data_IF_469448913820
#
_entry.id   IF_469448913820
#
_cell.length_a   1.000
_cell.length_b   1.000
_cell.length_c   1.000
_cell.angle_alpha   90.00
_cell.angle_beta   90.00
_cell.angle_gamma   90.00
#
_symmetry.space_group_name_H-M   'P 1'
#
loop_
_entity.id
_entity.type
_entity.pdbx_description
1 polymer ?
#
# COMPACT_ATOMS: atom_id res chain seq x y z
N UNK A 1 17.62 -13.48 51.99
CA UNK A 1 17.06 -13.53 50.32
C UNK A 1 16.25 -12.20 50.27
N UNK A 2 17.02 -11.58 49.61
CA UNK A 2 15.88 -10.33 48.58
C UNK A 2 15.02 -11.29 47.48
N UNK A 3 13.53 -11.45 47.62
CA UNK A 3 12.55 -11.67 46.54
C UNK A 3 13.02 -10.64 45.45
N UNK A 4 13.44 -10.68 44.50
CA UNK A 4 13.39 -10.17 42.89
C UNK A 4 11.95 -10.29 42.27
N UNK A 5 11.56 -9.18 42.73
CA UNK A 5 9.35 -8.88 41.90
C UNK A 5 10.01 -9.30 40.84
N UNK A 6 9.42 -9.82 40.00
CA UNK A 6 9.07 -9.97 38.57
C UNK A 6 8.73 -8.44 37.93
N UNK A 7 9.14 -8.04 37.09
CA UNK A 7 8.50 -6.46 36.15
C UNK A 7 6.93 -7.60 35.77
N UNK A 8 6.17 -7.13 36.38
CA UNK A 8 4.92 -7.67 35.48
C UNK A 8 4.88 -7.07 34.08
N UNK A 9 5.40 -7.49 32.65
CA UNK A 9 4.83 -7.36 31.30
C UNK A 9 3.95 -6.90 31.24
N UNK A 10 2.95 -6.01 31.56
CA UNK A 10 1.99 -5.46 30.88
C UNK A 10 2.15 -4.97 29.64
N UNK A 11 1.29 -5.63 28.84
CA UNK A 11 1.11 -5.58 27.23
C UNK A 11 0.40 -4.24 27.07
N UNK A 12 1.34 -3.49 26.34
CA UNK A 12 0.98 -1.59 26.54
C UNK A 12 -0.32 -1.96 25.05
N UNK A 13 -0.93 -1.05 25.12
CA UNK A 13 -1.74 -1.24 24.45
C UNK A 13 -3.24 -2.27 24.23
N UNK A 14 -3.66 -2.92 25.03
CA UNK A 14 -4.11 -4.03 25.36
C UNK A 14 -5.33 -4.00 24.55
N UNK A 15 -6.06 -3.09 24.70
CA UNK A 15 -7.41 -2.87 23.75
C UNK A 15 -7.11 -2.68 22.34
N UNK A 16 -5.71 -2.43 21.98
CA UNK A 16 -5.59 -2.62 20.10
C UNK A 16 -6.44 -0.96 19.55
N UNK A 17 -6.24 0.05 19.99
CA UNK A 17 -6.87 1.15 20.02
C UNK A 17 -5.65 2.01 18.96
N UNK A 18 -6.14 2.97 18.00
CA UNK A 18 -5.53 3.43 17.05
C UNK A 18 -4.85 4.74 18.17
N UNK A 19 -4.08 4.77 18.03
CA UNK A 19 -3.26 5.83 18.92
C UNK A 19 -2.99 7.59 18.12
N UNK A 20 -2.92 8.17 19.16
CA UNK A 20 -2.74 9.65 18.36
C UNK A 20 -1.23 9.93 18.86
N UNK A 21 -0.13 10.82 18.32
CA UNK A 21 1.04 11.08 18.83
C UNK A 21 1.14 12.58 18.44
N UNK A 22 1.77 13.31 19.07
CA UNK A 22 1.96 14.75 18.92
C UNK A 22 3.70 14.68 19.91
N UNK A 23 4.68 14.85 18.72
CA UNK A 23 5.90 15.04 19.10
C UNK A 23 6.59 16.05 19.34
N UNK A 24 7.42 16.28 20.46
CA UNK A 24 7.91 18.00 20.37
C UNK A 24 8.82 17.97 19.07
N UNK A 25 8.99 19.09 18.94
CA UNK A 25 10.38 19.39 17.77
C UNK A 25 11.53 18.38 17.71
N UNK A 26 12.12 18.16 19.14
CA UNK A 26 13.41 17.48 19.36
C UNK A 26 13.07 15.90 19.25
N UNK A 27 11.70 15.54 19.61
CA UNK A 27 11.42 14.02 19.41
C UNK A 27 10.88 13.71 17.56
N UNK A 28 10.34 15.26 16.94
CA UNK A 28 10.29 15.26 15.98
C UNK A 28 11.25 14.49 14.89
N UNK A 29 12.83 15.11 14.92
CA UNK A 29 13.79 15.12 14.17
C UNK A 29 14.37 13.86 13.75
N UNK A 30 14.66 12.48 14.89
CA UNK A 30 14.58 11.36 14.24
C UNK A 30 13.10 10.19 14.09
N UNK A 31 13.29 10.18 12.97
CA UNK A 31 12.11 9.11 12.41
C UNK A 31 12.32 7.91 12.73
N UNK A 32 13.38 6.79 12.43
CA UNK A 32 13.50 6.02 13.28
C UNK A 32 13.34 5.64 14.63
N UNK A 33 13.37 6.75 15.64
CA UNK A 33 13.92 7.14 16.92
C UNK A 33 12.61 6.45 17.41
N UNK A 34 11.54 7.86 16.57
CA UNK A 34 10.15 8.28 16.88
C UNK A 34 9.42 6.98 16.42
N UNK A 35 9.69 5.82 15.10
CA UNK A 35 8.68 4.69 15.00
C UNK A 35 8.76 4.18 16.27
N UNK A 36 10.29 3.57 16.18
CA UNK A 36 10.25 2.69 17.76
C UNK A 36 9.81 2.87 19.18
N UNK A 37 9.65 4.77 19.39
CA UNK A 37 8.84 5.06 20.49
C UNK A 37 7.44 4.58 20.55
N UNK A 38 6.67 5.10 19.25
CA UNK A 38 5.31 4.53 19.23
C UNK A 38 5.39 3.49 19.44
N UNK A 39 5.89 2.53 19.12
CA UNK A 39 5.73 0.91 19.12
C UNK A 39 5.73 0.05 20.61
N UNK A 40 7.14 0.81 21.67
CA UNK A 40 7.10 0.83 22.48
C UNK A 40 6.03 1.28 23.39
N UNK A 41 5.06 2.04 22.88
CA UNK A 41 3.11 2.44 23.82
C UNK A 41 2.79 1.88 23.27
N UNK A 42 2.62 0.61 22.00
CA UNK A 42 1.88 0.11 21.80
C UNK A 42 1.17 0.20 20.79
N UNK A 43 1.52 1.11 20.09
CA UNK A 43 0.49 1.69 18.84
C UNK A 43 0.31 0.36 17.48
N UNK A 44 1.76 -0.09 17.05
CA UNK A 44 1.66 -0.49 15.71
C UNK A 44 0.96 -2.04 16.21
N UNK A 45 0.22 -2.20 17.69
CA UNK A 45 -1.26 -3.38 17.49
C UNK A 45 -2.54 -2.94 17.12
N UNK A 46 -2.57 -1.52 17.19
CA UNK A 46 -4.01 -0.98 16.53
C UNK A 46 -3.87 -1.34 14.76
N UNK A 47 -2.67 -1.69 14.33
CA UNK A 47 -2.35 -1.86 12.99
C UNK A 47 -2.12 -0.14 12.14
N UNK A 48 -2.35 0.91 13.23
CA UNK A 48 -2.60 2.21 12.40
C UNK A 48 -2.29 2.91 13.55
N UNK A 49 -1.60 3.83 13.74
CA UNK A 49 -1.46 5.20 14.01
C UNK A 49 -1.38 7.06 13.74
N UNK A 50 -1.58 7.47 14.46
CA UNK A 50 -1.96 9.23 14.09
C UNK A 50 -0.70 9.95 14.64
N UNK A 51 0.24 10.89 13.96
CA UNK A 51 1.05 11.49 14.40
C UNK A 51 0.48 13.19 14.08
N UNK A 52 0.31 13.59 14.89
CA UNK A 52 0.44 15.18 14.85
C UNK A 52 1.58 15.44 14.70
N UNK A 53 2.19 16.64 13.32
CA UNK A 53 3.73 17.16 13.58
C UNK A 53 3.46 18.58 14.62
N UNK A 54 4.66 18.76 15.29
CA UNK A 54 4.92 20.16 15.58
C UNK A 54 4.02 21.19 15.04
N UNK A 55 3.25 22.46 15.76
CA UNK A 55 2.59 23.30 15.27
C UNK A 55 3.49 24.31 14.09
N UNK A 56 4.29 24.24 14.09
CA UNK A 56 5.40 25.32 13.38
C UNK A 56 6.08 24.70 12.53
N UNK A 57 5.92 23.20 12.28
CA UNK A 57 6.60 22.58 10.94
C UNK A 57 5.48 22.39 9.88
N UNK A 58 6.29 22.37 8.82
CA UNK A 58 5.26 22.42 7.90
C UNK A 58 6.11 21.89 6.52
N UNK A 59 5.81 20.65 5.74
CA UNK A 59 6.21 19.77 4.75
C UNK A 59 6.92 20.87 3.57
N UNK A 60 6.23 22.40 3.13
CA UNK A 60 6.50 22.99 2.18
C UNK A 60 5.61 24.46 2.69
N UNK A 61 6.25 25.31 1.81
CA UNK A 61 5.82 26.76 2.11
C UNK A 61 4.09 27.26 1.93
N UNK A 62 4.11 26.84 0.19
CA UNK A 62 2.78 26.67 -0.44
C UNK A 62 2.58 25.79 -1.18
N UNK A 63 1.11 25.45 -1.93
CA UNK A 63 0.87 24.68 -2.57
C UNK A 63 0.16 25.02 -4.19
N UNK A 64 0.44 26.68 -4.36
CA UNK A 64 -0.13 27.27 -5.03
C UNK A 64 0.41 27.04 -6.88
N UNK A 65 1.39 26.20 -6.73
CA UNK A 65 1.92 26.18 -8.07
C UNK A 65 2.30 24.59 -8.46
N UNK A 66 0.98 23.63 -7.69
CA UNK A 66 0.64 22.47 -7.90
C UNK A 66 0.07 22.19 -9.30
N UNK A 67 -0.81 23.24 -9.61
CA UNK A 67 -1.92 22.91 -10.61
C UNK A 67 -1.73 22.83 -11.75
N UNK A 68 -0.10 22.41 -12.33
CA UNK A 68 -0.11 22.13 -13.98
C UNK A 68 0.66 20.30 -13.51
N UNK A 69 0.72 20.07 -12.40
CA UNK A 69 1.14 18.41 -12.30
C UNK A 69 0.19 17.78 -12.91
N UNK A 70 0.18 16.67 -13.53
CA UNK A 70 -0.17 16.05 -14.92
C UNK A 70 -0.44 14.58 -13.86
N UNK A 71 -1.97 14.41 -13.43
CA UNK A 71 -2.16 12.86 -13.22
C UNK A 71 -2.49 12.12 -14.44
N UNK A 72 -1.61 11.47 -15.05
CA UNK A 72 -1.34 10.70 -16.32
C UNK A 72 -2.24 9.55 -16.11
N UNK A 73 -2.76 8.90 -15.18
CA UNK A 73 -3.71 7.59 -15.38
C UNK A 73 -4.79 7.70 -14.39
N UNK A 74 -5.64 8.99 -14.15
CA UNK A 74 -6.86 9.02 -13.04
C UNK A 74 -7.83 7.78 -13.70
N UNK A 75 -7.99 7.54 -12.18
CA UNK A 75 -8.85 6.02 -12.06
C UNK A 75 -10.18 5.85 -11.93
N UNK A 76 -11.47 6.31 -12.34
CA UNK A 76 -12.57 5.86 -12.29
C UNK A 76 -13.14 4.81 -11.52
N UNK A 77 -13.50 4.68 -9.82
CA UNK A 77 -13.76 3.72 -9.61
C UNK A 77 -15.51 3.86 -9.26
N UNK A 78 -15.69 1.91 -10.08
CA UNK A 78 -16.73 1.97 -10.49
C UNK A 78 -17.33 0.71 -9.13
N UNK A 79 -18.12 0.59 -8.92
CA UNK A 79 -18.24 -0.22 -7.67
C UNK A 79 -19.89 -0.99 -8.05
N UNK A 80 -19.16 -2.84 -7.72
CA UNK A 80 -20.02 -3.70 -7.90
C UNK A 80 -20.88 -4.07 -6.10
N UNK A 81 -21.61 -4.69 -5.98
CA UNK A 81 -22.24 -5.05 -4.86
C UNK A 81 -23.40 -4.35 -3.99
N UNK A 82 -23.58 -4.89 -2.35
CA UNK A 82 -24.89 -4.10 -2.25
C UNK A 82 -24.63 -4.38 -0.42
N UNK A 83 -25.19 -3.86 0.32
CA UNK A 83 -25.52 -4.01 1.99
C UNK A 83 -23.83 -4.11 2.67
N UNK A 84 -23.31 -3.12 1.95
CA UNK A 84 -21.67 -2.74 2.59
C UNK A 84 -20.49 -3.59 2.44
N UNK A 85 -21.22 -4.98 1.38
CA UNK A 85 -19.89 -5.51 0.79
C UNK A 85 -19.92 -4.97 -0.68
N UNK A 86 -18.72 -4.65 -0.74
CA UNK A 86 -18.75 -4.63 -2.78
C UNK A 86 -17.28 -4.73 -3.01
N UNK A 87 -16.99 -4.66 -4.26
CA UNK A 87 -16.27 -4.78 -5.35
C UNK A 87 -15.75 -3.68 -6.27
N UNK A 88 -14.71 -3.15 -6.27
CA UNK A 88 -13.93 -1.98 -6.93
C UNK A 88 -13.03 -2.32 -7.74
N UNK A 89 -13.73 -1.74 -9.51
CA UNK A 89 -13.09 -2.15 -10.30
C UNK A 89 -12.47 -0.68 -10.83
N UNK A 90 -11.45 -0.54 -11.72
CA UNK A 90 -10.81 0.89 -12.08
C UNK A 90 -10.62 0.83 -13.33
N UNK A 91 -11.78 2.28 -13.62
CA UNK A 91 -11.66 2.09 -15.17
C UNK A 91 -10.44 3.47 -15.63
N UNK A 92 -9.58 3.31 -16.20
CA UNK A 92 -8.73 4.45 -16.64
C UNK A 92 -9.34 5.13 -17.53
N UNK A 93 -8.82 7.01 -16.71
CA UNK A 93 -9.24 7.67 -17.51
C UNK A 93 -8.54 8.68 -18.09
N UNK A 94 -8.31 9.54 -19.53
CA UNK A 94 -7.44 10.57 -19.77
C UNK A 94 -6.26 11.07 -18.53
N UNK A 95 -5.34 11.34 -19.30
CA UNK A 95 -4.93 12.39 -18.20
C UNK A 95 -5.47 13.87 -18.04
N UNK A 96 -5.30 14.04 -16.94
CA UNK A 96 -5.19 15.68 -16.80
C UNK A 96 -4.60 16.06 -15.65
N UNK A 97 -4.63 17.20 -15.95
CA UNK A 97 -3.79 18.60 -14.49
C UNK A 97 -4.75 18.33 -13.29
N UNK A 98 -3.98 18.65 -12.34
CA UNK A 98 -4.60 18.93 -11.04
C UNK A 98 -5.35 20.18 -10.95
N UNK A 99 -5.11 21.23 -11.65
CA UNK A 99 -5.93 22.51 -11.86
C UNK A 99 -7.35 21.90 -12.61
N UNK A 100 -7.62 20.77 -13.66
CA UNK A 100 -8.63 19.99 -14.14
C UNK A 100 -9.50 19.57 -13.33
N UNK A 101 -8.30 18.68 -12.54
CA UNK A 101 -8.84 17.59 -11.48
C UNK A 101 -9.88 18.33 -10.14
N UNK A 102 -9.19 19.65 -10.25
CA UNK A 102 -10.35 20.48 -8.92
C UNK A 102 -11.27 20.88 -9.26
N UNK A 103 -11.40 20.87 -10.46
CA UNK A 103 -12.96 21.81 -11.39
C UNK A 103 -13.65 20.45 -11.39
N UNK A 104 -13.37 19.17 -11.64
CA UNK A 104 -14.40 18.33 -11.68
C UNK A 104 -14.43 17.86 -10.25
N UNK A 105 -13.87 17.96 -8.96
CA UNK A 105 -14.29 17.62 -7.53
C UNK A 105 -15.27 18.68 -7.18
N UNK A 106 -14.98 19.94 -7.64
CA UNK A 106 -15.86 21.28 -7.50
C UNK A 106 -17.29 21.21 -7.75
N UNK A 107 -17.33 20.33 -8.92
CA UNK A 107 -18.62 20.17 -9.69
C UNK A 107 -19.81 19.90 -8.93
N UNK A 108 -21.19 20.14 -9.27
CA UNK A 108 -22.20 19.89 -7.95
C UNK A 108 -22.42 18.13 -8.08
N UNK A 109 -22.02 17.06 -9.69
CA UNK A 109 -22.10 16.05 -9.12
C UNK A 109 -20.73 15.00 -8.00
N UNK A 110 -19.99 15.74 -8.07
CA UNK A 110 -18.53 15.40 -7.37
C UNK A 110 -18.38 16.01 -5.67
N UNK A 111 -19.09 17.14 -5.78
CA UNK A 111 -18.84 17.93 -4.65
C UNK A 111 -19.26 17.02 -3.20
N UNK A 112 -18.44 17.45 -1.84
CA UNK A 112 -19.06 16.77 -0.80
C UNK A 112 -20.41 17.10 -0.40
N UNK A 113 -21.26 16.24 -0.09
CA UNK A 113 -22.85 16.70 0.13
C UNK A 113 -22.77 17.61 1.74
N UNK A 114 -23.55 18.46 1.66
CA UNK A 114 -23.62 18.98 3.11
C UNK A 114 -23.48 17.96 4.18
N UNK A 115 -23.14 17.90 5.20
CA UNK A 115 -22.97 17.06 6.38
C UNK A 115 -22.90 17.87 7.97
N UNK A 116 -23.59 17.25 9.31
CA UNK A 116 -22.85 18.55 10.48
C UNK A 116 -21.74 17.64 11.31
N UNK A 117 -21.58 16.66 10.71
CA UNK A 117 -20.27 15.85 11.45
C UNK A 117 -20.05 14.47 10.78
N UNK A 118 -18.47 13.78 10.59
CA UNK A 118 -17.85 13.30 10.25
C UNK A 118 -18.82 11.68 10.10
N UNK A 119 -19.52 11.81 11.34
CA UNK A 119 -20.11 10.19 11.32
C UNK A 119 -21.34 10.39 9.71
N UNK A 120 -22.20 11.08 10.35
CA UNK A 120 -23.32 11.67 8.89
C UNK A 120 -22.56 11.42 7.98
N UNK A 121 -21.08 11.94 7.74
CA UNK A 121 -20.53 11.66 6.37
C UNK A 121 -19.92 10.29 5.64
N UNK A 122 -19.78 9.59 7.10
CA UNK A 122 -19.72 7.95 7.03
C UNK A 122 -20.53 7.62 6.72
N UNK A 123 -21.76 7.79 7.00
CA UNK A 123 -23.18 7.05 6.89
C UNK A 123 -23.62 7.36 5.66
N UNK A 124 -23.69 8.38 4.87
CA UNK A 124 -23.41 8.75 4.13
C UNK A 124 -22.78 7.97 2.72
N UNK A 125 -21.15 7.99 3.17
CA UNK A 125 -20.39 7.56 2.07
C UNK A 125 -21.25 6.19 2.12
N UNK A 126 -21.47 5.18 3.18
CA UNK A 126 -21.78 3.59 3.02
C UNK A 126 -23.08 3.53 2.17
N UNK A 127 -24.01 4.12 2.45
CA UNK A 127 -25.18 4.68 1.97
C UNK A 127 -25.64 4.92 0.66
N UNK A 128 -24.37 5.47 -0.51
CA UNK A 128 -24.18 6.25 -0.95
C UNK A 128 -23.07 5.37 -2.16
N UNK A 129 -22.61 5.04 -1.73
CA UNK A 129 -20.90 4.48 -2.28
C UNK A 129 -21.75 4.01 -3.73
N UNK A 130 -22.61 2.75 -3.77
CA UNK A 130 -23.42 2.33 -5.45
C UNK A 130 -23.54 3.16 -6.69
N UNK A 131 -23.91 3.96 -5.76
CA UNK A 131 -24.80 5.15 -6.87
C UNK A 131 -23.79 6.03 -7.56
N UNK A 132 -22.38 6.38 -7.09
CA UNK A 132 -21.67 7.43 -7.87
C UNK A 132 -20.03 6.40 -8.32
N UNK A 133 -19.53 6.68 -9.17
CA UNK A 133 -18.25 6.18 -9.74
C UNK A 133 -17.48 7.91 -9.90
N UNK A 134 -16.58 8.07 -8.74
CA UNK A 134 -15.96 9.13 -8.55
C UNK A 134 -14.42 8.48 -9.53
N UNK A 135 -13.49 9.45 -9.70
CA UNK A 135 -12.56 9.58 -10.54
C UNK A 135 -11.41 9.91 -9.25
N UNK A 136 -10.52 8.81 -8.96
CA UNK A 136 -8.99 9.03 -8.44
C UNK A 136 -7.72 9.05 -8.81
N UNK A 137 -7.13 10.42 -8.82
CA UNK A 137 -5.71 10.81 -8.96
C UNK A 137 -4.49 9.83 -8.09
N UNK A 138 -4.64 8.60 -8.01
CA UNK A 138 -3.62 7.27 -7.53
C UNK A 138 -2.51 7.54 -7.95
N UNK A 139 -1.23 7.06 -7.48
CA UNK A 139 -0.45 6.25 -7.74
C UNK A 139 0.75 7.09 -9.10
N UNK A 140 0.45 9.00 -8.59
CA UNK A 140 1.19 9.55 -9.13
C UNK A 140 2.55 9.99 -8.96
N UNK A 141 3.41 9.40 -9.30
CA UNK A 141 4.96 9.48 -8.94
C UNK A 141 5.42 10.74 -8.57
N UNK A 142 5.74 11.18 -7.49
CA UNK A 142 6.60 12.89 -6.93
C UNK A 142 6.56 12.59 -5.64
N UNK A 143 7.02 14.00 -4.92
CA UNK A 143 6.99 14.45 -3.81
C UNK A 143 6.60 15.93 -3.85
N UNK A 144 5.71 16.54 -2.95
CA UNK A 144 5.58 17.53 -2.42
C UNK A 144 5.99 18.56 -1.18
N UNK A 145 7.28 17.54 -1.17
CA UNK A 145 8.24 18.08 0.17
C UNK A 145 9.05 19.29 -0.45
N UNK A 146 9.29 20.60 0.52
CA UNK A 146 10.60 21.33 0.02
C UNK A 146 11.83 20.84 0.36
N UNK A 147 12.57 20.82 -0.39
CA UNK A 147 13.82 20.10 -0.56
C UNK A 147 14.43 20.35 0.61
N UNK A 148 14.35 21.56 1.19
CA UNK A 148 14.70 21.89 2.59
C UNK A 148 14.73 21.82 4.16
N UNK A 149 13.24 20.59 3.80
CA UNK A 149 12.62 19.97 4.63
C UNK A 149 13.53 18.76 5.18
N UNK A 150 13.98 18.88 6.15
CA UNK A 150 14.64 17.39 6.67
C UNK A 150 14.43 16.72 7.77
N UNK A 151 12.88 17.02 8.29
CA UNK A 151 12.31 16.03 9.22
C UNK A 151 10.94 15.50 8.47
N UNK A 152 11.30 14.42 8.35
CA UNK A 152 10.00 13.44 8.19
C UNK A 152 9.65 13.77 6.47
N UNK A 153 10.89 14.04 5.46
CA UNK A 153 10.71 14.18 4.31
C UNK A 153 10.35 12.52 3.78
N UNK A 154 8.73 12.40 3.33
CA UNK A 154 8.96 11.51 3.05
C UNK A 154 9.44 10.95 1.12
N UNK A 155 10.46 11.69 0.38
CA UNK A 155 11.39 11.49 -0.26
C UNK A 155 12.79 11.39 0.25
N UNK A 156 12.74 11.19 2.05
CA UNK A 156 14.06 11.35 2.25
C UNK A 156 13.94 10.33 3.56
N UNK A 157 13.30 9.51 3.82
CA UNK A 157 13.18 9.08 5.17
C UNK A 157 14.33 8.37 6.08
N UNK A 158 14.77 8.12 5.29
CA UNK A 158 16.65 7.20 5.28
C UNK A 158 16.27 6.10 5.99
N UNK A 159 15.11 5.43 5.90
CA UNK A 159 15.46 3.99 6.50
C UNK A 159 16.06 2.46 6.16
N UNK A 160 15.75 1.55 6.43
CA UNK A 160 16.09 0.24 5.64
C UNK A 160 15.79 0.05 4.62
N UNK A 161 14.56 0.35 3.82
CA UNK A 161 14.18 0.19 2.24
C UNK A 161 15.13 0.93 1.58
N UNK A 162 15.86 1.81 1.97
CA UNK A 162 17.30 2.44 0.93
C UNK A 162 17.69 1.74 1.14
N UNK A 163 18.53 0.62 1.67
CA UNK A 163 19.06 -0.85 1.61
C UNK A 163 18.91 -1.47 -0.14
N UNK A 164 17.54 -1.89 -0.07
CA UNK A 164 17.36 -2.30 -2.08
C UNK A 164 17.76 -1.17 -2.95
N UNK A 165 17.30 0.01 -2.73
CA UNK A 165 17.97 0.76 -3.49
C UNK A 165 19.79 0.91 -4.05
N UNK A 166 20.57 1.05 -2.38
CA UNK A 166 21.86 1.22 -2.55
C UNK A 166 22.84 -0.53 -2.74
N UNK A 167 21.78 -1.32 -1.72
CA UNK A 167 22.72 -2.73 -1.83
C UNK A 167 22.46 -3.50 -3.12
N UNK A 168 20.80 -3.53 -3.47
CA UNK A 168 20.62 -4.31 -4.53
C UNK A 168 20.29 -3.58 -5.97
N UNK A 169 20.66 -2.26 -6.02
CA UNK A 169 19.76 -1.12 -7.32
C UNK A 169 18.61 -1.55 -7.60
N UNK A 170 17.51 -2.09 -6.99
CA UNK A 170 16.14 -1.91 -7.56
C UNK A 170 15.49 -1.00 -7.01
N UNK A 171 15.01 -0.33 -7.69
CA UNK A 171 13.62 0.69 -7.41
C UNK A 171 12.52 0.43 -7.78
N UNK A 172 12.15 0.44 -7.01
CA UNK A 172 10.58 -0.11 -6.63
C UNK A 172 9.41 1.31 -6.52
N UNK A 173 8.78 1.54 -7.42
CA UNK A 173 8.05 3.20 -7.75
C UNK A 173 6.93 2.86 -6.68
N UNK A 174 6.65 3.85 -5.65
CA UNK A 174 5.58 3.63 -4.45
C UNK A 174 6.08 2.81 -3.49
N UNK A 175 7.28 2.21 -3.28
CA UNK A 175 7.89 1.21 -2.43
C UNK A 175 8.52 1.89 -1.56
N UNK A 176 9.66 2.38 -2.89
CA UNK A 176 11.13 3.14 -2.04
C UNK A 176 10.88 4.79 -3.00
N UNK A 177 9.98 5.05 -3.46
CA UNK A 177 9.40 6.17 -3.98
C UNK A 177 8.31 6.50 -4.03
N UNK A 178 7.99 8.35 -3.42
CA UNK A 178 6.84 8.73 -2.89
C UNK A 178 5.41 8.99 -4.54
N UNK A 179 4.71 8.46 -3.67
CA UNK A 179 3.25 8.74 -4.37
C UNK A 179 2.97 9.64 -3.89
N UNK A 180 1.67 10.16 -4.74
CA UNK A 180 0.98 11.36 -4.33
C UNK A 180 -0.43 10.75 -4.98
N UNK A 181 -1.82 11.47 -3.81
CA UNK A 181 -2.86 10.81 -4.44
C UNK A 181 -3.47 11.68 -4.56
N UNK A 182 -4.28 12.45 -5.03
CA UNK A 182 -5.41 13.30 -5.42
C UNK A 182 -6.92 13.08 -4.80
N UNK A 183 -7.56 13.33 -3.93
CA UNK A 183 -8.98 12.89 -3.61
C UNK A 183 -9.91 13.44 -4.22
N UNK A 184 -11.45 12.76 -4.04
CA UNK A 184 -12.34 13.80 -4.16
C UNK A 184 -13.48 12.78 -3.00
N UNK A 185 -14.57 13.44 -3.50
CA UNK A 185 -15.64 12.84 -2.08
C UNK A 185 -15.88 11.80 -2.88
N UNK A 186 -16.00 10.23 -1.98
CA UNK A 186 -16.30 9.32 -2.28
C UNK A 186 -14.92 8.15 -3.02
N UNK A 187 -13.81 9.03 -3.18
CA UNK A 187 -12.59 7.75 -4.29
C UNK A 187 -12.42 7.41 -2.25
N UNK A 188 -11.79 5.92 -2.60
CA UNK A 188 -11.60 5.01 -1.69
C UNK A 188 -10.28 4.43 -1.54
N UNK A 189 -9.80 3.83 -0.72
CA UNK A 189 -8.96 2.42 -0.55
C UNK A 189 -9.51 1.75 0.15
N UNK A 190 -9.69 0.26 -1.13
CA UNK A 190 -10.07 -1.01 -0.47
C UNK A 190 -9.10 -1.48 1.04
N UNK A 191 -9.28 -3.02 1.69
CA UNK A 191 -9.06 -3.51 2.45
C UNK A 191 -7.76 -3.93 1.84
N UNK A 192 -6.53 -3.41 2.09
CA UNK A 192 -5.37 -4.39 2.11
C UNK A 192 -4.58 -4.29 3.03
N UNK A 193 -2.88 -4.84 3.23
CA UNK A 193 -1.64 -4.41 3.97
C UNK A 193 -1.05 -4.00 2.61
N UNK A 194 0.36 -3.13 3.29
CA UNK A 194 1.27 -3.00 2.12
C UNK A 194 1.90 -3.97 1.16
N UNK A 195 2.25 -3.62 0.55
CA UNK A 195 3.47 -4.63 -0.45
C UNK A 195 4.40 -5.30 0.48
N UNK A 196 4.79 -6.73 0.57
CA UNK A 196 5.64 -7.60 1.31
C UNK A 196 5.48 -7.11 3.05
N UNK A 197 3.88 -6.67 3.12
CA UNK A 197 3.66 -6.02 4.79
C UNK A 197 4.34 -5.23 5.58
N UNK A 198 4.91 -4.33 4.50
CA UNK A 198 5.81 -3.18 4.67
C UNK A 198 5.30 -2.53 5.91
N UNK A 199 5.83 -1.65 6.31
CA UNK A 199 5.03 0.04 6.79
C UNK A 199 4.68 0.80 5.65
N UNK A 200 3.65 1.52 6.23
CA UNK A 200 3.42 2.85 4.91
C UNK A 200 3.60 4.08 6.21
N UNK A 201 3.81 5.17 5.75
CA UNK A 201 3.31 6.65 6.35
C UNK A 201 2.44 7.72 5.17
N UNK A 202 1.59 8.15 5.48
CA UNK A 202 1.05 8.96 4.30
C UNK A 202 0.89 10.82 5.26
N UNK A 203 1.00 11.75 4.83
CA UNK A 203 0.90 12.71 4.76
C UNK A 203 -0.30 13.39 3.79
N UNK A 204 -1.58 13.97 5.30
CA UNK A 204 -2.62 14.75 4.03
C UNK A 204 -1.80 15.97 3.91
N UNK A 205 -1.18 16.73 2.70
CA UNK A 205 -0.82 18.05 2.74
C UNK A 205 -1.31 18.87 2.26
N UNK A 206 -2.77 18.63 2.27
CA UNK A 206 -3.72 19.71 2.04
C UNK A 206 -5.28 19.55 1.48
N UNK A 207 -6.44 19.88 1.90
CA UNK A 207 -8.06 19.70 1.27
C UNK A 207 -8.41 19.02 2.37
N UNK A 208 -9.77 18.57 2.37
CA UNK A 208 -10.31 17.61 3.12
C UNK A 208 -10.26 15.97 3.58
N UNK A 209 -10.56 16.21 4.65
CA UNK A 209 -10.36 15.28 5.37
C UNK A 209 -10.20 13.45 4.80
N UNK A 210 -9.28 12.35 5.46
CA UNK A 210 -9.71 10.84 4.97
C UNK A 210 -9.99 10.57 6.31
N UNK A 211 -10.83 9.71 5.82
CA UNK A 211 -11.14 8.33 7.14
C UNK A 211 -10.51 7.52 6.81
N UNK A 212 -9.81 6.72 7.83
CA UNK A 212 -9.27 5.24 7.86
C UNK A 212 -10.17 4.14 8.97
N UNK A 213 -10.19 3.18 8.30
CA UNK A 213 -10.11 1.59 9.04
C UNK A 213 -9.02 1.19 9.20
N UNK A 214 -8.82 0.57 10.45
CA UNK A 214 -7.76 -0.56 10.58
C UNK A 214 -7.81 -1.42 11.51
N UNK A 215 -7.64 -2.79 10.79
CA UNK A 215 -7.59 -4.23 12.01
C UNK A 215 -6.48 -4.36 12.46
N UNK A 216 -6.32 -4.60 13.47
CA UNK A 216 -5.25 -4.81 14.10
C UNK A 216 -4.71 -6.31 13.50
N UNK A 217 -3.15 -6.34 13.71
CA UNK A 217 -2.75 -7.66 12.84
C UNK A 217 -2.63 -8.59 13.32
N UNK A 218 -2.75 -8.51 14.95
CA UNK A 218 -3.51 -9.85 15.42
C UNK A 218 -4.60 -10.59 15.59
N UNK A 219 -5.59 -9.80 14.55
CA UNK A 219 -6.72 -10.39 13.88
C UNK A 219 -6.93 -10.59 12.28
N UNK A 220 -5.79 -9.88 11.50
CA UNK A 220 -5.78 -10.16 10.41
C UNK A 220 -6.26 -11.09 9.62
N UNK A 221 -5.97 -12.31 10.10
CA UNK A 221 -6.54 -13.74 9.49
C UNK A 221 -7.78 -13.88 9.87
N UNK A 222 -8.03 -13.70 10.58
CA UNK A 222 -10.28 -13.18 10.84
C UNK A 222 -10.94 -12.43 9.59
N UNK A 223 -10.10 -11.13 9.77
CA UNK A 223 -10.64 -10.26 8.29
C UNK A 223 -10.39 -11.20 6.93
N UNK A 224 -9.06 -12.24 6.67
CA UNK A 224 -9.20 -12.63 5.86
C UNK A 224 -10.03 -14.25 5.40
N UNK A 225 -10.27 -14.36 6.58
CA UNK A 225 -11.38 -15.69 6.40
C UNK A 225 -12.89 -14.96 6.37
N UNK A 226 -12.71 -13.58 6.93
CA UNK A 226 -14.27 -13.01 6.45
C UNK A 226 -14.39 -12.91 5.03
N UNK A 227 -13.68 -12.21 4.61
CA UNK A 227 -13.16 -11.80 3.12
C UNK A 227 -13.28 -13.22 2.27
N UNK A 228 -13.08 -14.37 2.32
CA UNK A 228 -12.94 -15.46 1.34
C UNK A 228 -14.61 -15.89 1.57
N UNK A 229 -15.04 -15.68 2.39
CA UNK A 229 -16.44 -16.19 2.55
C UNK A 229 -17.54 -14.72 1.47
N UNK A 230 -16.73 -13.93 2.09
CA UNK A 230 -17.79 -12.55 1.33
C UNK A 230 -17.37 -12.50 -0.02
N UNK A 231 -16.40 -12.89 -0.60
CA UNK A 231 -15.66 -12.62 -2.10
C UNK A 231 -15.78 -14.20 -2.50
N UNK A 232 -15.97 -15.32 -2.36
CA UNK A 232 -15.81 -16.71 -3.12
C UNK A 232 -15.13 -16.75 -4.56
N UNK A 233 -15.03 -15.51 -5.23
CA UNK A 233 -15.29 -15.97 -7.07
C UNK A 233 -13.61 -15.60 -7.20
N UNK A 234 -13.30 -14.03 -6.09
CA UNK A 234 -12.11 -13.96 -5.78
C UNK A 234 -10.91 -14.34 -5.08
N UNK A 235 -11.42 -15.26 -4.16
CA UNK A 235 -10.56 -15.96 -3.16
C UNK A 235 -10.11 -17.36 -3.73
N UNK A 236 -11.16 -17.79 -4.96
CA UNK A 236 -10.94 -19.27 -5.90
C UNK A 236 -9.64 -18.80 -6.85
N UNK A 237 -10.09 -17.39 -7.47
CA UNK A 237 -8.99 -17.19 -8.12
C UNK A 237 -7.28 -16.78 -7.63
N UNK A 238 -7.28 -16.46 -6.55
CA UNK A 238 -5.99 -15.74 -5.99
C UNK A 238 -6.41 -15.62 -4.24
N UNK A 239 -5.50 -16.46 -3.43
CA UNK A 239 -6.02 -16.86 -1.94
C UNK A 239 -5.33 -15.68 -1.38
N UNK A 240 -4.63 -14.63 -1.83
CA UNK A 240 -3.93 -13.06 -1.51
C UNK A 240 -5.18 -12.05 -2.20
N UNK A 241 -6.25 -12.11 -2.65
CA UNK A 241 -6.94 -11.67 -3.48
C UNK A 241 -7.26 -10.19 -2.90
N UNK A 242 -6.92 -10.01 -1.65
CA UNK A 242 -6.57 -8.46 -0.79
C UNK A 242 -5.97 -7.79 -1.47
N UNK A 243 -4.40 -8.11 -1.98
CA UNK A 243 -3.52 -7.22 -2.60
C UNK A 243 -3.88 -6.35 -3.75
N UNK A 244 -5.27 -7.21 -4.04
CA UNK A 244 -5.55 -6.25 -5.64
C UNK A 244 -6.41 -5.21 -5.16
N UNK A 245 -6.40 -4.90 -4.17
CA UNK A 245 -7.27 -3.48 -3.38
C UNK A 245 -8.51 -2.93 -4.28
N UNK A 246 -9.51 -4.28 -4.31
CA UNK A 246 -10.26 -4.22 -4.93
C UNK A 246 -11.54 -4.37 -3.63
N UNK A 247 -11.68 -5.01 -2.60
CA UNK A 247 -12.37 -5.68 -1.94
C UNK A 247 -12.75 -4.31 -0.68
N UNK A 248 -13.73 -3.79 -0.56
CA UNK A 248 -14.61 -2.85 0.54
C UNK A 248 -15.38 -3.43 0.87
N UNK A 249 -15.75 -3.61 2.20
CA UNK A 249 -16.18 -4.47 3.57
C UNK A 249 -16.56 -3.30 4.42
N UNK A 250 -17.75 -2.93 4.86
CA UNK A 250 -18.33 -1.51 5.82
C UNK A 250 -18.28 -2.12 6.99
N UNK A 251 -18.04 -1.43 8.25
CA UNK A 251 -18.04 -0.99 10.05
C UNK A 251 -19.03 -2.33 10.33
N UNK A 252 -20.33 -1.79 9.49
CA UNK A 252 -21.04 -2.34 10.18
C UNK A 252 -20.73 -4.23 9.81
N UNK A 253 -20.73 -4.58 8.37
CA UNK A 253 -20.49 -6.06 8.50
C UNK A 253 -19.20 -6.29 9.03
N UNK A 254 -18.31 -5.58 9.42
CA UNK A 254 -17.04 -5.98 10.20
C UNK A 254 -17.17 -6.35 11.55
N UNK A 255 -18.57 -5.09 12.05
CA UNK A 255 -18.77 -5.75 13.86
C UNK A 255 -19.81 -6.44 13.70
N UNK A 256 -20.81 -6.80 12.81
CA UNK A 256 -21.63 -8.33 12.27
C UNK A 256 -21.33 -9.47 12.90
N UNK A 257 -19.84 -9.52 12.01
CA UNK A 257 -19.21 -10.49 11.81
C UNK A 257 -17.91 -10.78 13.09
N UNK A 258 -18.11 -9.79 14.44
CA UNK A 258 -17.32 -10.04 15.24
C UNK A 258 -15.79 -9.44 15.11
N UNK A 259 -15.41 -8.88 14.02
CA UNK A 259 -14.23 -8.29 13.43
C UNK A 259 -13.63 -7.46 14.03
N UNK A 260 -12.65 -6.55 15.03
CA UNK A 260 -12.31 -5.82 15.80
C UNK A 260 -11.93 -4.85 14.39
N UNK A 261 -11.90 -3.71 15.15
CA UNK A 261 -11.59 -2.73 13.97
C UNK A 261 -11.44 -1.29 14.70
N UNK A 262 -10.41 -0.50 14.47
CA UNK A 262 -10.43 1.23 15.12
C UNK A 262 -10.96 2.30 13.49
N UNK A 263 -11.75 3.17 13.91
CA UNK A 263 -11.83 4.46 12.96
C UNK A 263 -10.98 5.91 13.54
N UNK A 264 -10.46 6.26 12.53
CA UNK A 264 -9.85 7.53 12.60
C UNK A 264 -9.83 8.54 11.40
N UNK A 265 -9.95 9.96 11.75
CA UNK A 265 -10.19 10.73 10.69
C UNK A 265 -9.00 11.41 10.40
N UNK A 266 -8.28 11.48 9.16
CA UNK A 266 -6.84 11.99 8.89
C UNK A 266 -7.38 13.45 8.50
N UNK A 267 -6.91 14.77 9.20
CA UNK A 267 -6.99 16.18 8.57
C UNK A 267 -5.55 16.16 8.05
N UNK A 268 -5.79 17.45 7.34
CA UNK A 268 -4.82 18.62 6.73
C UNK A 268 -3.47 18.59 7.69
N UNK A 269 -2.18 18.25 6.92
CA UNK A 269 -1.13 18.15 7.80
C UNK A 269 -0.73 17.45 8.76
N UNK A 270 -1.43 16.33 9.45
CA UNK A 270 -1.54 15.39 9.69
C UNK A 270 -0.86 13.77 9.31
N UNK A 271 -0.43 13.01 9.77
CA UNK A 271 0.57 11.92 9.17
C UNK A 271 -0.31 11.11 9.77
N UNK A 272 -0.11 9.52 9.10
CA UNK A 272 -0.76 8.56 9.05
C UNK A 272 0.29 7.52 9.16
N UNK A 273 0.87 6.68 10.17
CA UNK A 273 1.51 5.69 10.12
C UNK A 273 0.99 3.91 9.68
N UNK A 274 0.75 3.33 8.77
CA UNK A 274 0.34 2.11 9.13
C UNK A 274 1.20 0.83 9.43
N UNK A 275 1.86 0.04 10.12
CA UNK A 275 2.05 -1.21 10.15
C UNK A 275 2.02 -2.29 9.79
N UNK A 276 3.59 -3.47 9.98
CA UNK A 276 2.93 -4.20 9.33
C UNK A 276 2.06 -5.67 9.62
N UNK A 277 1.54 -5.66 8.34
CA UNK A 277 0.22 -6.70 7.90
C UNK A 277 -0.95 -6.14 8.52
N UNK A 278 -0.81 -4.85 8.94
CA UNK A 278 -1.76 -3.99 9.51
C UNK A 278 -3.00 -3.63 8.26
N UNK A 279 -4.04 -4.44 8.71
CA UNK A 279 -4.95 -4.07 7.35
C UNK A 279 -5.84 -2.86 7.38
N UNK A 280 -5.84 -2.28 6.15
CA UNK A 280 -6.65 -1.12 6.84
C UNK A 280 -7.28 -0.69 5.00
N UNK A 281 -8.13 0.13 5.17
CA UNK A 281 -9.21 0.91 4.21
C UNK A 281 -9.93 2.34 4.73
N UNK A 282 -10.42 2.45 3.51
CA UNK A 282 -11.11 4.23 4.03
C UNK A 282 -11.21 4.96 3.15
N UNK A 283 -11.89 6.34 3.13
CA UNK A 283 -12.26 7.22 2.02
C UNK A 283 -11.52 8.45 2.12
N UNK A 284 -11.77 9.06 0.99
CA UNK A 284 -11.70 10.78 1.09
C UNK A 284 -12.89 11.64 1.09
N UNK A 285 -12.75 12.50 2.18
CA UNK A 285 -14.12 13.56 2.21
C UNK A 285 -14.38 14.64 1.19
N UNK A 286 -13.40 15.03 0.08
CA UNK A 286 -13.58 15.91 -0.98
C UNK A 286 -12.08 16.17 -1.70
N UNK A 287 -12.10 17.08 -2.17
CA UNK A 287 -10.83 17.53 -2.69
C UNK A 287 -9.50 17.49 -1.79
N UNK A 288 -8.94 16.18 -1.39
CA UNK A 288 -6.94 16.77 -1.39
C UNK A 288 -6.06 15.99 -1.91
N UNK A 289 -4.99 16.30 -1.24
CA UNK A 289 -4.06 15.63 -1.65
C UNK A 289 -3.01 14.84 -0.52
N UNK A 290 -3.01 14.04 -0.67
CA UNK A 290 -2.10 12.93 0.66
C UNK A 290 -0.91 12.74 -0.56
N UNK A 291 0.79 12.31 0.23
CA UNK A 291 1.58 11.61 0.02
C UNK A 291 1.85 10.65 0.90
N UNK A 292 2.51 9.78 -0.02
CA UNK A 292 2.85 8.55 0.87
C UNK A 292 3.54 7.90 0.09
N UNK A 293 4.35 6.56 1.48
CA UNK A 293 6.12 5.91 1.12
C UNK A 293 5.38 4.78 1.65
N UNK A 294 6.16 3.29 1.75
CA UNK A 294 6.43 2.20 2.26
C UNK A 294 7.73 2.66 3.17
N UNK A 295 7.84 2.13 4.26
CA UNK A 295 9.38 1.64 4.74
C UNK A 295 9.73 0.92 5.70
N UNK A 296 10.59 0.76 5.88
CA UNK A 296 10.77 -0.91 6.62
C UNK A 296 11.74 -0.54 8.07
N UNK A 297 11.92 -1.16 9.06
CA UNK A 297 12.17 -1.35 10.55
C UNK A 297 12.84 -2.42 10.33
N UNK A 298 13.54 -3.58 11.76
CA UNK A 298 13.95 -4.38 11.81
C UNK A 298 13.25 -5.28 12.12
N UNK A 299 12.13 -5.17 13.05
CA UNK A 299 10.78 -5.74 13.21
C UNK A 299 10.20 -6.15 11.94
N UNK A 300 10.08 -5.26 10.89
CA UNK A 300 9.53 -5.82 9.44
C UNK A 300 9.96 -6.82 8.93
N UNK A 301 11.20 -7.17 9.18
CA UNK A 301 12.02 -8.44 8.23
C UNK A 301 11.01 -9.81 8.36
N UNK A 302 10.85 -10.11 9.90
CA UNK A 302 10.18 -11.46 9.98
C UNK A 302 8.14 -10.98 9.54
N UNK A 303 8.12 -10.21 9.06
CA UNK A 303 7.08 -10.58 8.33
C UNK A 303 7.12 -10.34 6.65
N UNK A 304 8.07 -9.56 6.02
CA UNK A 304 8.44 -9.74 4.94
C UNK A 304 8.93 -10.98 4.70
N UNK A 305 9.73 -11.64 5.13
CA UNK A 305 10.15 -13.29 4.93
C UNK A 305 8.43 -14.14 4.66
N UNK A 306 7.26 -13.95 5.50
CA UNK A 306 6.04 -14.98 5.52
C UNK A 306 4.94 -13.95 4.85
N UNK A 307 5.14 -12.80 4.42
CA UNK A 307 4.11 -12.12 3.67
C UNK A 307 3.73 -12.93 2.77
N UNK A 308 2.65 -13.05 2.54
CA UNK A 308 1.33 -13.96 1.54
C UNK A 308 1.27 -12.98 -0.01
N UNK A 309 1.60 -13.49 -0.86
CA UNK A 309 2.02 -12.55 -2.68
C UNK A 309 0.96 -13.41 -2.91
N UNK A 310 0.33 -11.98 -4.11
CA UNK A 310 -0.61 -12.31 -4.93
C UNK A 310 0.05 -13.44 -6.25
N UNK A 311 -0.73 -14.11 -6.14
CA UNK A 311 -0.14 -15.72 -7.03
C UNK A 311 -0.87 -15.35 -8.46
N UNK A 312 -2.00 -14.58 -8.48
CA UNK A 312 -2.49 -14.33 -10.04
C UNK A 312 -1.86 -13.64 -10.88
N UNK A 313 -1.02 -12.92 -10.17
CA UNK A 313 -0.25 -11.74 -11.42
C UNK A 313 -1.32 -10.25 -11.29
N UNK A 314 -2.43 -10.24 -11.08
CA UNK A 314 -2.49 -8.72 -10.57
C UNK A 314 -2.15 -7.97 -9.82
N UNK A 315 -1.53 -8.35 -8.72
CA UNK A 315 -0.71 -7.47 -8.05
C UNK A 315 0.70 -7.68 -7.35
N UNK A 316 1.22 -8.06 -8.30
CA UNK A 316 2.56 -9.02 -7.60
C UNK A 316 3.60 -8.03 -7.71
N UNK A 317 3.56 -7.16 -6.38
CA UNK A 317 5.19 -6.41 -6.15
C UNK A 317 5.83 -7.46 -5.20
N UNK A 318 7.19 -7.65 -5.72
CA UNK A 318 8.03 -8.82 -5.15
C UNK A 318 9.25 -8.30 -4.84
N UNK A 319 10.19 -8.38 -3.89
CA UNK A 319 11.55 -8.43 -4.28
C UNK A 319 12.21 -9.01 -2.84
N UNK A 320 13.75 -9.37 -3.03
CA UNK A 320 14.09 -10.34 -2.16
C UNK A 320 14.74 -9.99 -0.78
N UNK A 321 14.40 -10.81 0.15
CA UNK A 321 14.35 -10.69 1.55
C UNK A 321 15.88 -10.65 1.84
N UNK A 322 16.62 -11.61 0.76
CA UNK A 322 18.24 -12.15 1.06
C UNK A 322 19.24 -11.21 1.61
N UNK A 323 18.99 -10.08 0.60
CA UNK A 323 20.01 -8.84 1.51
C UNK A 323 19.50 -8.02 3.08
N UNK A 324 18.06 -8.29 3.07
CA UNK A 324 17.92 -8.18 4.40
C UNK A 324 18.11 -8.75 5.83
N UNK A 325 18.03 -10.22 5.32
CA UNK A 325 18.93 -11.42 6.47
C UNK A 325 19.83 -11.50 6.89
N UNK A 326 20.64 -11.68 5.53
CA UNK A 326 21.57 -11.41 5.13
C UNK A 326 22.75 -10.36 6.39
N UNK A 327 22.16 -9.17 6.38
CA UNK A 327 22.35 -7.56 6.88
C UNK A 327 22.79 -7.81 8.03
N UNK A 328 20.89 -7.63 8.35
CA UNK A 328 20.43 -7.64 9.55
C UNK A 328 20.11 -8.67 10.60
N UNK A 329 20.05 -9.98 10.18
CA UNK A 329 19.93 -11.12 10.91
C UNK A 329 21.10 -12.30 10.46
N UNK A 330 22.15 -11.88 10.32
CA UNK A 330 23.23 -13.00 9.31
C UNK A 330 22.94 -14.08 10.68
N UNK A 331 22.99 -14.51 11.70
CA UNK A 331 22.83 -15.37 12.65
C UNK A 331 21.85 -16.26 12.07
N UNK A 332 20.53 -16.14 11.80
CA UNK A 332 19.71 -16.69 10.81
C UNK A 332 19.67 -16.88 9.84
N UNK A 333 20.49 -16.37 8.96
CA UNK A 333 20.32 -15.81 7.16
C UNK A 333 20.73 -17.90 6.62
N UNK A 334 21.47 -18.33 7.28
CA UNK A 334 21.59 -19.99 7.22
C UNK A 334 20.75 -20.67 7.37
N UNK A 335 20.05 -20.66 8.19
CA UNK A 335 18.60 -21.69 8.37
C UNK A 335 17.45 -21.06 7.71
N UNK A 336 17.37 -19.62 7.51
CA UNK A 336 16.43 -19.31 6.91
C UNK A 336 16.72 -19.72 4.94
N UNK A 337 18.06 -19.55 4.50
CA UNK A 337 17.92 -20.46 3.07
C UNK A 337 18.10 -21.54 2.94
N UNK A 338 17.94 -22.18 3.98
CA UNK A 338 17.82 -24.20 3.68
C UNK A 338 16.08 -24.05 4.31
N UNK A 339 15.54 -22.71 4.91
CA UNK A 339 13.67 -22.97 4.99
C UNK A 339 13.73 -23.71 5.95
N UNK A 340 14.89 -23.82 7.36
CA UNK A 340 14.12 -23.76 8.50
C UNK A 340 14.46 -22.94 9.54
N UNK A 341 14.66 -21.64 9.19
CA UNK A 341 13.98 -20.52 9.90
C UNK A 341 12.24 -20.67 10.58
N UNK A 342 11.60 -21.47 11.43
CA UNK A 342 10.56 -21.38 11.71
C UNK A 342 9.88 -20.69 12.68
N UNK A 343 10.52 -19.53 12.92
CA UNK A 343 10.44 -18.20 13.81
C UNK A 343 8.65 -17.19 13.25
N UNK A 344 8.05 -17.48 14.23
CA UNK A 344 6.87 -17.23 14.19
C UNK A 344 6.41 -15.39 14.56
N UNK A 345 6.03 -14.75 13.73
CA UNK A 345 6.08 -13.53 13.58
C UNK A 345 4.93 -13.33 15.12
N UNK A 346 5.80 -12.35 16.68
CA UNK A 346 4.60 -12.43 17.72
C UNK A 346 4.13 -11.14 17.22
N UNK A 347 2.60 -10.70 16.78
CA UNK A 347 2.13 -9.15 16.59
C UNK A 347 2.16 -8.19 17.98
N UNK A 348 2.73 -8.86 19.01
CA UNK A 348 2.79 -8.01 20.61
C UNK A 348 4.11 -7.53 20.29
N UNK A 349 5.44 -7.51 20.16
CA UNK A 349 6.42 -7.28 20.19
C UNK A 349 6.85 -5.90 19.43
N UNK A 350 6.95 -4.78 20.23
CA UNK A 350 7.52 -3.80 19.34
C UNK A 350 9.26 -4.14 18.95
N UNK A 351 9.75 -2.93 17.78
CA UNK A 351 11.04 -2.76 17.21
C UNK A 351 11.84 -2.05 18.91
N UNK A 352 12.50 -3.54 19.25
CA UNK A 352 13.70 -2.89 20.43
C UNK A 352 14.31 -1.54 20.05
N UNK A 353 14.45 -0.65 20.50
CA UNK A 353 15.29 0.68 20.63
C UNK A 353 16.73 0.46 20.68
N UNK A 354 17.25 -0.86 20.79
CA UNK A 354 18.51 -0.86 20.97
C UNK A 354 19.00 -3.05 20.58
N UNK A 355 18.20 -2.61 19.39
CA UNK A 355 17.88 -4.35 18.85
C UNK A 355 19.28 -4.33 17.59
N UNK A 356 20.46 -5.20 17.90
CA UNK A 356 20.97 -5.64 17.39
C UNK A 356 20.92 -4.81 15.38
N UNK A 357 19.94 -5.45 15.22
CA UNK A 357 19.65 -5.16 13.95
C UNK A 357 19.60 -3.08 13.71
N UNK A 358 18.77 -2.84 14.67
CA UNK A 358 19.09 -1.09 14.17
C UNK A 358 20.60 -0.09 14.77
N UNK A 359 21.02 -1.24 15.33
CA UNK A 359 22.69 -0.49 15.82
C UNK A 359 23.00 -0.79 14.01
N UNK A 360 23.30 -2.20 14.12
CA UNK A 360 23.78 -2.87 12.47
C UNK A 360 23.64 -1.97 11.18
N UNK A 361 22.05 -1.69 11.31
CA UNK A 361 21.56 -0.62 10.26
C UNK A 361 22.35 1.22 10.56
N UNK A 362 22.38 1.52 11.61
CA UNK A 362 23.24 3.09 11.76
C UNK A 362 24.34 2.88 11.44
N UNK A 363 25.15 1.74 12.05
CA UNK A 363 26.28 1.17 11.57
C UNK A 363 26.67 1.35 9.78
N UNK A 364 25.81 0.62 8.59
CA UNK A 364 25.68 0.53 7.52
C UNK A 364 24.98 1.39 7.24
N UNK A 365 24.41 2.36 7.92
CA UNK A 365 23.86 3.98 7.03
C UNK A 365 24.99 4.99 6.81
N UNK A 366 25.63 4.71 8.18
CA UNK A 366 27.47 5.34 8.80
C UNK A 366 28.14 5.29 7.30
N UNK A 367 28.48 4.00 7.04
CA UNK A 367 29.48 3.74 6.32
C UNK A 367 29.23 3.96 4.70
N UNK A 368 27.75 4.09 4.40
CA UNK A 368 27.58 4.31 3.05
C UNK A 368 27.67 5.82 3.24
N UNK A 369 26.97 6.25 4.08
CA UNK A 369 27.55 8.13 3.92
C UNK A 369 28.56 8.41 4.39
N UNK A 370 29.80 7.58 4.59
CA UNK A 370 30.97 8.31 4.30
C UNK A 370 31.61 7.67 3.27
N UNK A 371 31.17 6.70 2.26
CA UNK A 371 31.61 6.18 0.86
C UNK A 371 30.79 7.23 -0.04
N UNK A 372 30.13 7.89 0.57
CA UNK A 372 29.34 8.70 -0.67
C UNK A 372 29.86 10.35 0.26
N UNK A 373 31.48 10.74 -0.36
CA UNK A 373 31.59 12.36 -0.13
C UNK A 373 30.26 12.95 -0.90
N UNK A 374 30.57 14.50 -0.49
CA UNK A 374 28.99 15.51 -1.22
C UNK A 374 28.81 15.65 -2.65
N UNK A 375 27.57 14.29 -3.08
CA UNK A 375 27.38 14.62 -4.66
C UNK A 375 26.46 15.15 -4.36
N UNK A 376 26.62 16.56 -5.33
CA UNK A 376 25.53 17.50 -5.76
C UNK A 376 24.66 16.32 -6.31
N UNK A 377 23.36 16.16 -5.88
CA UNK A 377 22.22 15.77 -6.55
C UNK A 377 21.89 16.71 -7.32
N UNK A 378 22.28 16.40 -8.91
CA UNK A 378 21.31 17.18 -10.06
C UNK A 378 20.23 16.95 -9.08
N UNK A 379 19.09 18.05 -9.25
CA UNK A 379 17.67 17.56 -9.28
C UNK A 379 17.53 16.55 -10.97
N UNK A 380 16.92 15.73 -10.89
CA UNK A 380 15.94 14.33 -11.08
C UNK A 380 15.57 15.58 -12.42
N UNK A 381 15.81 15.71 -13.42
CA UNK A 381 14.65 16.49 -14.65
C UNK A 381 13.95 14.78 -14.87
N UNK A 382 12.69 15.52 -15.24
CA UNK A 382 12.10 14.27 -15.38
C UNK A 382 12.11 13.98 -17.28
N UNK A 383 12.66 12.82 -17.60
CA UNK A 383 12.69 12.02 -19.11
C UNK A 383 11.12 12.97 -20.02
N UNK A 384 11.78 13.49 -20.49
CA UNK A 384 10.65 13.99 -21.88
C UNK A 384 9.69 12.61 -22.14
N UNK A 385 8.37 12.44 -22.30
CA UNK A 385 7.75 11.29 -22.68
C UNK A 385 8.26 11.78 -24.26
N UNK A 386 8.79 10.12 -24.82
CA UNK A 386 8.82 9.87 -26.16
C UNK A 386 7.37 10.26 -26.62
N UNK A 387 7.11 11.09 -27.47
CA UNK A 387 5.99 10.54 -28.29
C UNK A 387 5.61 10.08 -28.86
N UNK A 388 4.52 9.03 -29.13
CA UNK A 388 4.29 7.71 -29.72
C UNK A 388 4.22 8.29 -31.19
N UNK A 389 4.99 8.04 -32.13
CA UNK A 389 4.94 7.86 -33.73
C UNK A 389 3.86 7.60 -33.94
N UNK A 390 2.65 8.34 -34.57
CA UNK A 390 1.33 8.12 -35.30
C UNK A 390 1.55 7.15 -36.29
N UNK A 391 1.19 5.61 -36.55
CA UNK A 391 1.20 5.28 -37.54
C UNK A 391 0.15 6.14 -38.62
N UNK A 392 0.61 6.83 -39.81
CA UNK A 392 -0.11 7.39 -40.82
C UNK A 392 -0.30 6.61 -41.84
N UNK A 393 -1.90 6.29 -42.33
CA UNK A 393 -2.18 5.88 -43.16
C UNK A 393 -1.89 6.72 -44.55
N UNK A 394 -1.16 5.25 -45.01
CA UNK A 394 -0.63 6.08 -46.60
C UNK A 394 0.07 4.91 -47.20
N UNK A 395 -0.71 4.66 -48.17
CA UNK A 395 -0.15 3.44 -49.27
C UNK A 395 1.26 4.15 -50.08
N UNK A 396 2.19 2.88 -50.21
CA UNK A 396 2.60 2.94 -51.67
C UNK A 396 3.30 1.11 -51.90
N UNK A 397 3.07 0.51 -53.05
CA UNK A 397 4.05 0.00 -53.58
C UNK A 397 5.22 -1.33 -53.43
N UNK A 398 4.54 -2.32 -53.77
CA UNK A 398 5.27 -3.37 -54.07
C UNK A 398 6.26 -3.82 -54.84
N UNK A 399 7.69 -3.88 -54.62
CA UNK A 399 8.73 -4.86 -55.18
C UNK A 399 9.71 -5.88 -54.57
N UNK A 400 9.66 -6.71 -55.20
CA UNK A 400 10.27 -8.30 -54.14
C UNK A 400 11.18 -8.77 -53.87
N UNK A 401 11.17 -9.37 -53.32
CA UNK A 401 12.74 -9.77 -52.76
C UNK A 401 13.05 -11.62 -52.92
N UNK A 402 14.03 -12.02 -53.69
CA UNK A 402 13.99 -13.40 -54.06
C UNK A 402 14.01 -14.28 -52.74
N UNK A 403 13.73 -15.87 -53.44
CA UNK A 403 13.65 -16.51 -52.36
C UNK A 403 15.20 -17.09 -52.10
N UNK A 404 15.16 -17.37 -51.01
CA UNK A 404 16.07 -18.55 -50.46
C UNK A 404 15.71 -19.98 -49.66
N UNK A 405 16.12 -21.55 -49.78
CA UNK A 405 15.22 -22.87 -49.32
C UNK A 405 14.84 -22.75 -48.06
N UNK A 406 14.23 -23.60 -47.44
CA UNK A 406 14.30 -24.44 -46.57
C UNK A 406 13.08 -25.33 -46.68
N UNK A 407 13.82 -26.62 -46.71
CA UNK A 407 12.86 -27.88 -47.31
C UNK A 407 12.49 -28.37 -45.70
N UNK A 408 11.17 -28.85 -45.33
CA UNK A 408 10.47 -29.42 -44.29
C UNK A 408 10.83 -31.01 -44.49
N UNK A 409 10.82 -31.38 -43.79
CA UNK A 409 10.73 -32.97 -43.07
C UNK A 409 9.52 -33.54 -43.28
N UNK A 410 9.20 -34.85 -43.59
CA UNK A 410 7.64 -35.05 -43.86
C UNK A 410 7.10 -35.45 -42.43
N UNK A 411 5.88 -35.37 -42.21
CA UNK A 411 4.87 -35.87 -41.34
C UNK A 411 4.55 -37.38 -41.56
N UNK A 412 4.47 -38.30 -40.27
CA UNK A 412 2.85 -39.59 -40.22
C UNK A 412 2.11 -38.82 -39.37
N UNK A 413 1.25 -38.93 -39.61
CA UNK A 413 0.52 -40.35 -40.30
C UNK A 413 -1.01 -40.28 -39.55
N UNK A 414 -2.12 -39.72 -40.14
CA UNK A 414 -3.34 -39.69 -38.89
C UNK A 414 -3.93 -41.19 -38.64
N UNK A 415 -4.75 -41.44 -37.49
CA UNK A 415 -5.85 -41.81 -37.65
C UNK A 415 -7.01 -41.56 -37.12
N UNK A 416 -7.93 -42.08 -37.23
CA UNK A 416 -9.66 -41.10 -37.77
C UNK A 416 -10.69 -41.27 -36.36
N UNK A 417 -11.36 -39.71 -36.99
CA UNK A 417 -12.68 -39.81 -35.98
C UNK A 417 -13.96 -40.85 -36.10
N UNK A 418 -14.71 -40.97 -34.64
CA UNK A 418 -16.23 -41.30 -34.81
C UNK A 418 -16.39 -40.23 -33.81
N UNK A 419 -17.68 -39.84 -33.67
CA UNK A 419 -18.79 -39.34 -32.81
C UNK A 419 -19.56 -40.47 -32.81
N UNK A 420 -20.15 -41.24 -32.07
CA UNK A 420 -21.51 -41.32 -31.68
C UNK A 420 -22.16 -41.51 -30.16
N UNK A 421 -22.80 -40.83 -30.19
CA UNK A 421 -24.26 -40.88 -28.77
C UNK A 421 -24.45 -42.22 -28.85
N UNK A 422 -24.73 -42.39 -27.24
CA UNK A 422 -26.22 -43.03 -26.80
C UNK A 422 -26.25 -43.19 -25.43
N UNK A 423 -27.26 -42.39 -24.52
CA UNK A 423 -27.89 -42.70 -23.43
C UNK A 423 -28.36 -43.63 -22.74
N UNK A 424 -28.18 -43.71 -20.96
CA UNK A 424 -29.17 -44.57 -20.31
C UNK A 424 -28.36 -44.14 -18.80
N UNK A 425 -29.15 -43.38 -18.31
CA UNK A 425 -29.99 -43.50 -17.30
C UNK A 425 -29.55 -44.57 -16.13
N UNK A 426 -29.54 -44.81 -14.98
CA UNK A 426 -29.59 -45.48 -13.69
C UNK A 426 -29.68 -44.28 -12.55
N UNK A 427 -31.03 -44.65 -12.12
CA UNK A 427 -31.56 -43.87 -10.87
C UNK A 427 -31.17 -44.41 -9.67
N UNK A 428 -30.32 -43.78 -8.70
CA UNK A 428 -31.04 -44.45 -7.48
C UNK A 428 -32.00 -45.54 -6.76
N UNK A 429 -31.28 -46.08 -5.63
CA UNK A 429 -32.37 -47.16 -5.28
C UNK A 429 -31.44 -47.59 -3.51
N UNK A 430 -31.26 -46.80 -2.67
CA UNK A 430 -31.59 -47.65 -1.39
C UNK A 430 -31.98 -48.85 -0.87
N UNK A 431 -31.68 -49.17 0.32
CA UNK A 431 -30.84 -48.87 1.05
C UNK A 431 -29.84 -49.83 2.26
#
# INVERSE_FOLDING_TARGET
MKVMKSKSTWAQNPSCSIMVFRPTKEEFNDFDKYIAYMESQGAHRAGLAKVIPPQDWKARKTYDDIDDILIAAPLQQVISGHAGVFTQHHKKKKAMTVREYRRLTNSEKHQTPFYSDFEELERKYWKTRPYDSPVYGADVSGSLFDENTKQWNLGHLGTIQDLLEQECGVVIEGVNTPYLYFGMWKTAFAWHTEDMDLYSINYLHFGEPKTWYAVPPEHGRRLEGLARELFPGSSRGCEAFLRHKVALISPTVLKDNGIPFGRVTQEAGEFIVTFPYGYHSGFNHGFNCAEAINFASPRWIDFGKVASQCSCGEARVTFSMDAFVRILQPERYELWKRGQDRTVVDHRRPTEPSSKGLNAWREVRAACGAALGPRHHQPRRARRPRVPVTLDSGTRHLVPVPAVSWRPSPARGSCSAAQFDAAATCTSGEP
#
